data_IF_227360650957
#
_entry.id   IF_227360650957
#
_cell.length_a   1.000
_cell.length_b   1.000
_cell.length_c   1.000
_cell.angle_alpha   90.00
_cell.angle_beta   90.00
_cell.angle_gamma   90.00
#
_symmetry.space_group_name_H-M   'P 1'
#
loop_
_entity.id
_entity.type
_entity.pdbx_description
1 polymer ?
#
# COMPACT_ATOMS: atom_id res chain seq x y z
N UNK A 1 12.92 24.72 12.11
CA UNK A 1 12.04 23.52 12.73
C UNK A 1 12.22 22.01 12.51
N UNK A 2 14.09 21.62 11.82
CA UNK A 2 14.64 20.51 11.40
C UNK A 2 15.04 20.36 13.26
N UNK A 3 15.28 20.95 13.99
CA UNK A 3 16.41 20.51 14.99
C UNK A 3 15.25 19.83 16.48
N UNK A 4 14.25 19.63 16.04
CA UNK A 4 13.33 18.45 16.90
C UNK A 4 13.20 17.09 16.47
N UNK A 5 13.70 16.66 15.37
CA UNK A 5 13.73 14.96 14.68
C UNK A 5 14.90 14.91 14.67
N UNK A 6 16.24 15.65 13.70
CA UNK A 6 17.44 15.26 14.34
C UNK A 6 18.20 15.61 15.54
N UNK A 7 18.66 15.22 16.70
CA UNK A 7 19.49 15.71 17.54
C UNK A 7 20.14 16.50 17.12
N UNK A 8 20.59 17.61 18.17
CA UNK A 8 21.42 18.81 17.72
C UNK A 8 23.16 17.96 18.48
N UNK A 9 24.08 17.80 16.73
CA UNK A 9 25.63 17.67 17.16
C UNK A 9 25.65 16.21 18.26
N UNK A 10 26.18 15.30 17.30
CA UNK A 10 26.99 14.26 18.00
C UNK A 10 25.95 13.04 17.95
N UNK A 11 25.22 12.50 17.43
CA UNK A 11 24.32 11.40 17.58
C UNK A 11 24.15 11.06 16.28
N UNK A 12 25.26 11.25 14.73
CA UNK A 12 24.69 10.32 13.71
C UNK A 12 24.34 8.70 13.61
N UNK A 13 24.87 8.23 14.71
CA UNK A 13 24.31 6.61 14.79
C UNK A 13 22.49 6.58 15.48
N UNK A 14 22.51 7.85 15.98
CA UNK A 14 21.00 7.44 16.31
C UNK A 14 19.93 7.83 15.31
N UNK A 15 20.43 8.72 14.14
CA UNK A 15 19.80 9.13 13.23
C UNK A 15 19.63 8.21 12.51
N UNK A 16 20.99 7.33 11.84
CA UNK A 16 20.91 6.35 11.03
C UNK A 16 20.11 5.33 11.42
N UNK A 17 19.91 4.49 12.61
CA UNK A 17 19.32 4.13 13.24
C UNK A 17 17.60 4.38 13.07
N UNK A 18 17.17 5.41 13.24
CA UNK A 18 15.99 5.85 13.02
C UNK A 18 15.48 5.78 11.71
N UNK A 19 16.00 6.37 10.50
CA UNK A 19 16.14 6.24 9.26
C UNK A 19 16.16 4.60 8.79
N UNK A 20 17.25 4.15 8.93
CA UNK A 20 17.31 2.83 8.75
C UNK A 20 15.91 2.09 9.21
N UNK A 21 15.14 2.44 10.52
CA UNK A 21 14.02 1.43 10.64
C UNK A 21 13.28 2.14 9.96
N UNK A 22 12.54 3.15 9.92
CA UNK A 22 11.84 3.74 9.07
C UNK A 22 11.81 3.50 7.19
N UNK A 23 12.91 3.29 7.12
CA UNK A 23 13.10 2.78 5.49
C UNK A 23 12.62 1.29 5.50
N UNK A 24 13.37 0.45 6.75
CA UNK A 24 12.47 -0.99 6.75
C UNK A 24 11.06 -1.24 6.78
N UNK A 25 10.62 -0.58 7.55
CA UNK A 25 9.12 -0.56 7.90
C UNK A 25 8.19 0.00 6.58
N UNK A 26 8.53 1.07 6.10
CA UNK A 26 7.51 1.85 5.08
C UNK A 26 8.09 0.59 4.06
N UNK A 27 9.18 -0.14 3.11
CA UNK A 27 9.56 -0.98 2.39
C UNK A 27 9.08 -2.23 2.43
N UNK A 28 8.65 -3.03 3.40
CA UNK A 28 8.36 -3.84 4.12
C UNK A 28 6.97 -3.95 3.60
N UNK A 29 6.47 -3.15 4.19
CA UNK A 29 4.65 -3.13 4.59
C UNK A 29 4.30 -2.72 2.19
N UNK A 30 4.88 -2.09 1.91
CA UNK A 30 4.98 -2.08 0.31
C UNK A 30 5.29 -3.29 -0.26
N UNK A 31 5.80 -3.65 -0.10
CA UNK A 31 6.34 -5.50 -0.57
C UNK A 31 5.15 -6.70 -0.09
N UNK A 32 4.80 -6.53 1.43
CA UNK A 32 4.23 -7.35 1.71
C UNK A 32 2.88 -7.11 1.38
N UNK A 33 2.09 -5.93 1.53
CA UNK A 33 0.93 -5.63 0.65
C UNK A 33 0.90 -5.97 -0.92
N UNK A 34 2.17 -6.11 -1.76
CA UNK A 34 1.84 -6.65 -3.56
C UNK A 34 1.47 -8.20 -3.15
N UNK A 35 2.95 -9.03 -2.62
CA UNK A 35 3.26 -10.21 -2.42
C UNK A 35 2.07 -10.91 -1.89
N UNK A 36 1.43 -10.90 -0.47
CA UNK A 36 0.57 -11.39 0.21
C UNK A 36 -0.55 -12.42 -0.87
N UNK A 37 -0.95 -11.86 -1.58
CA UNK A 37 -1.88 -12.23 -2.35
C UNK A 37 -1.17 -13.44 -3.08
N UNK A 38 -0.42 -13.82 -3.37
CA UNK A 38 0.25 -14.75 -4.57
C UNK A 38 0.50 -15.95 -2.92
N UNK A 39 1.09 -15.58 -1.65
CA UNK A 39 1.34 -16.28 -1.13
C UNK A 39 -0.30 -16.98 -0.62
N UNK A 40 -1.35 -16.05 -0.60
CA UNK A 40 -2.43 -16.96 0.04
C UNK A 40 -3.24 -16.78 -1.08
N UNK A 41 -2.76 -17.50 -2.33
CA UNK A 41 -3.45 -17.84 -3.93
C UNK A 41 -4.52 -18.91 -3.62
N UNK A 42 -4.44 -19.94 -3.31
CA UNK A 42 -5.60 -21.21 -3.21
C UNK A 42 -6.63 -20.22 -2.23
N UNK A 43 -6.90 -19.40 -0.86
CA UNK A 43 -7.27 -19.07 0.29
C UNK A 43 -8.45 -17.93 -0.85
N UNK A 44 -7.22 -16.96 -1.37
CA UNK A 44 -8.34 -16.08 -2.21
C UNK A 44 -9.21 -16.33 -2.93
N UNK A 45 -9.01 -17.26 -4.05
CA UNK A 45 -9.60 -18.13 -4.99
C UNK A 45 -10.94 -18.97 -4.29
N UNK A 46 -10.74 -19.48 -3.10
CA UNK A 46 -11.35 -20.34 -2.40
C UNK A 46 -12.69 -18.78 -2.19
N UNK A 47 -12.01 -18.25 -1.31
CA UNK A 47 -12.48 -16.88 -0.64
C UNK A 47 -13.81 -16.32 -2.04
N UNK A 48 -13.67 -16.63 -3.06
CA UNK A 48 -14.12 -15.89 -4.26
C UNK A 48 -15.35 -16.81 -4.50
N UNK A 49 -15.08 -17.86 -4.85
CA UNK A 49 -16.12 -19.09 -4.72
C UNK A 49 -16.83 -18.78 -3.88
N UNK A 50 -16.77 -19.00 -2.09
CA UNK A 50 -17.61 -19.11 -1.23
C UNK A 50 -18.42 -18.20 -1.13
N UNK A 51 -17.93 -16.84 -1.81
CA UNK A 51 -18.67 -15.34 -1.69
C UNK A 51 -19.54 -15.03 -2.96
N UNK A 52 -19.63 -16.20 -4.06
CA UNK A 52 -21.09 -16.34 -5.09
C UNK A 52 -21.37 -17.48 -4.42
N UNK A 53 -21.28 -18.57 -4.00
CA UNK A 53 -22.21 -19.38 -3.26
C UNK A 53 -22.90 -18.42 -2.63
N UNK A 54 -22.34 -17.97 -1.22
CA UNK A 54 -23.48 -17.65 -0.59
C UNK A 54 -24.51 -16.42 -1.47
N UNK A 55 -24.62 -16.08 -2.31
CA UNK A 55 -25.57 -15.32 -3.03
C UNK A 55 -25.78 -15.93 -4.28
N UNK A 56 -25.78 -17.60 -3.97
CA UNK A 56 -26.59 -18.53 -4.70
C UNK A 56 -26.16 -18.23 -6.53
N UNK A 57 -24.71 -18.08 -6.68
CA UNK A 57 -24.46 -18.19 -7.90
C UNK A 57 -23.32 -18.83 -8.16
N UNK A 58 -23.41 -19.94 -8.93
CA UNK A 58 -21.68 -20.61 -9.28
C UNK A 58 -21.47 -20.16 -10.21
N UNK A 59 -20.55 -19.71 -9.79
CA UNK A 59 -19.08 -19.42 -11.10
C UNK A 59 -18.82 -20.60 -11.88
N UNK A 60 -18.32 -20.45 -13.25
CA UNK A 60 -17.15 -21.11 -13.92
C UNK A 60 -15.98 -20.54 -13.69
N UNK A 61 -15.16 -21.64 -13.56
CA UNK A 61 -13.26 -21.54 -13.40
C UNK A 61 -13.26 -20.82 -13.83
N UNK A 62 -13.36 -20.06 -15.59
CA UNK A 62 -13.10 -19.19 -16.27
C UNK A 62 -13.30 -17.57 -15.92
N UNK A 63 -14.23 -18.12 -15.13
CA UNK A 63 -15.37 -16.60 -14.62
C UNK A 63 -13.55 -16.68 -13.47
N UNK A 64 -13.59 -17.01 -12.53
CA UNK A 64 -12.96 -17.02 -11.04
C UNK A 64 -11.59 -16.59 -11.80
N UNK A 65 -11.07 -17.82 -12.88
CA UNK A 65 -9.20 -17.13 -13.38
C UNK A 65 -9.47 -15.98 -13.95
N UNK A 66 -10.20 -15.61 -14.83
CA UNK A 66 -10.55 -13.91 -14.66
C UNK A 66 -10.46 -12.73 -13.50
N UNK A 67 -11.27 -12.82 -12.14
CA UNK A 67 -11.36 -12.19 -11.61
C UNK A 67 -10.15 -12.72 -10.83
N UNK A 68 -9.27 -13.90 -10.79
CA UNK A 68 -8.08 -13.50 -10.00
C UNK A 68 -7.15 -13.04 -10.82
N UNK A 69 -6.55 -13.09 -12.13
CA UNK A 69 -6.06 -11.97 -13.07
C UNK A 69 -6.12 -10.82 -12.60
N UNK A 70 -7.30 -10.58 -12.23
CA UNK A 70 -7.62 -9.03 -12.65
C UNK A 70 -7.23 -8.81 -11.25
N UNK A 71 -7.68 -9.11 -9.88
CA UNK A 71 -6.88 -9.22 -7.98
C UNK A 71 -5.34 -8.97 -8.44
N UNK A 72 -4.62 -9.90 -9.35
CA UNK A 72 -3.28 -9.65 -9.59
C UNK A 72 -2.63 -8.55 -10.18
N UNK A 73 -3.32 -8.12 -11.38
CA UNK A 73 -2.38 -7.02 -12.49
C UNK A 73 -3.21 -5.60 -12.17
N UNK A 74 -4.62 -5.60 -11.60
CA UNK A 74 -5.36 -4.11 -11.34
C UNK A 74 -4.32 -3.58 -10.34
N UNK A 75 -3.68 -3.80 -9.06
CA UNK A 75 -2.86 -2.91 -8.71
C UNK A 75 -1.65 -1.99 -8.88
N UNK A 76 -1.17 -2.70 -10.41
CA UNK A 76 -0.71 -2.23 -11.47
C UNK A 76 -0.80 -0.79 -11.71
N UNK A 77 -3.07 -0.41 -11.88
CA UNK A 77 -3.03 0.87 -12.18
C UNK A 77 -2.65 1.82 -11.34
N UNK A 78 -2.88 1.31 -10.00
CA UNK A 78 -3.07 2.26 -8.69
C UNK A 78 -1.38 2.73 -8.79
N UNK A 79 -0.37 1.88 -9.27
CA UNK A 79 0.61 2.61 -9.15
C UNK A 79 1.03 3.59 -10.44
N UNK A 80 0.49 3.34 -11.66
CA UNK A 80 0.64 4.21 -12.56
C UNK A 80 0.26 5.59 -12.59
N UNK A 81 -1.17 5.30 -11.52
CA UNK A 81 -1.60 6.74 -11.21
C UNK A 81 -0.71 7.47 -9.89
N UNK A 82 -0.42 6.61 -8.81
CA UNK A 82 0.68 7.06 -7.88
C UNK A 82 1.78 7.56 -8.26
N UNK A 83 2.41 7.47 -9.73
CA UNK A 83 3.67 7.69 -9.87
C UNK A 83 3.44 8.66 -10.60
N UNK A 84 2.38 9.19 -11.26
CA UNK A 84 1.69 10.66 -11.74
C UNK A 84 1.27 12.06 -10.35
N UNK A 85 0.75 11.38 -9.75
CA UNK A 85 -0.11 12.23 -8.65
C UNK A 85 1.40 12.28 -7.73
N UNK A 86 2.26 11.88 -7.48
CA UNK A 86 3.17 11.58 -6.06
C UNK A 86 3.71 12.94 -5.98
N UNK A 87 4.35 13.70 -6.84
CA UNK A 87 4.76 14.63 -7.18
C UNK A 87 3.90 16.00 -6.88
N UNK A 88 2.81 15.71 -7.51
CA UNK A 88 1.88 16.83 -7.08
C UNK A 88 1.60 16.61 -5.63
N UNK A 89 1.54 15.69 -4.71
CA UNK A 89 0.88 15.81 -3.93
C UNK A 89 2.46 15.96 -2.65
N UNK A 90 3.53 15.92 -3.06
CA UNK A 90 4.84 16.32 -2.19
C UNK A 90 4.92 17.87 -2.80
N UNK A 91 4.58 18.09 -3.82
CA UNK A 91 4.68 20.04 -3.58
C UNK A 91 3.19 20.48 -3.04
N UNK A 92 2.58 19.86 -2.84
CA UNK A 92 1.39 20.96 -2.55
C UNK A 92 1.13 20.58 -0.91
N UNK A 93 1.14 19.47 -0.54
CA UNK A 93 1.26 19.53 0.94
C UNK A 93 2.17 19.10 2.02
N UNK A 94 3.48 19.38 0.87
CA UNK A 94 4.62 19.23 1.55
C UNK A 94 4.92 17.57 1.96
N UNK A 95 6.33 16.93 1.83
CA UNK A 95 7.12 15.67 2.01
C UNK A 95 6.14 14.90 3.22
N UNK A 96 6.43 15.86 4.80
CA UNK A 96 6.47 14.96 5.58
C UNK A 96 4.96 14.93 6.02
N UNK A 97 3.76 16.06 5.37
CA UNK A 97 2.75 15.88 5.53
C UNK A 97 1.88 14.55 4.57
N UNK A 98 2.74 14.43 3.68
CA UNK A 98 2.15 13.20 2.10
C UNK A 98 2.70 12.08 2.96
N UNK A 99 3.68 11.99 3.95
CA UNK A 99 3.93 10.63 4.08
C UNK A 99 2.80 9.99 5.44
N UNK A 100 2.50 11.39 6.30
CA UNK A 100 1.51 10.85 7.21
C UNK A 100 0.08 10.53 6.76
N UNK A 101 -0.30 11.10 6.00
CA UNK A 101 -1.69 11.08 4.99
C UNK A 101 -1.41 9.56 4.30
N UNK A 102 -0.66 9.52 3.66
CA UNK A 102 -0.40 8.11 2.94
C UNK A 102 -0.49 6.95 3.83
N UNK A 103 -0.02 7.09 5.15
CA UNK A 103 -0.06 6.20 6.20
C UNK A 103 -1.19 5.76 6.70
N UNK A 104 -2.32 7.01 7.09
CA UNK A 104 -3.59 6.87 7.51
C UNK A 104 -4.30 6.03 6.14
N UNK A 105 -4.40 6.47 5.08
CA UNK A 105 -4.98 5.90 3.78
C UNK A 105 -4.63 4.83 3.75
N UNK A 106 -3.29 4.20 4.02
CA UNK A 106 -2.66 2.80 3.88
C UNK A 106 -3.43 2.01 5.03
N UNK A 107 -3.64 2.63 5.93
CA UNK A 107 -4.28 2.02 7.25
C UNK A 107 -5.94 1.27 7.39
N UNK A 108 -6.49 2.37 6.04
CA UNK A 108 -8.03 2.54 5.62
C UNK A 108 -8.10 1.52 4.84
N UNK A 109 -6.99 1.30 3.59
CA UNK A 109 -7.00 0.46 2.15
C UNK A 109 -6.56 -1.00 3.14
N UNK A 110 -6.51 -0.93 4.58
CA UNK A 110 -6.02 -2.49 5.08
C UNK A 110 -7.29 -3.12 5.98
N UNK A 111 -8.29 -1.83 6.29
CA UNK A 111 -9.34 -1.95 6.51
C UNK A 111 -10.96 -2.11 5.67
N UNK A 112 -10.80 -1.83 4.70
CA UNK A 112 -11.54 -2.06 3.99
C UNK A 112 -11.28 -3.18 2.90
N UNK A 113 -10.22 -3.81 2.86
CA UNK A 113 -9.60 -4.98 2.46
C UNK A 113 -9.90 -6.05 3.67
N UNK A 114 -10.16 -6.06 5.46
CA UNK A 114 -10.30 -7.17 6.20
C UNK A 114 -12.26 -7.25 6.11
N UNK A 115 -12.77 -5.81 6.05
CA UNK A 115 -13.73 -6.03 5.50
C UNK A 115 -14.36 -6.72 4.59
N UNK A 116 -13.66 -6.75 3.17
CA UNK A 116 -14.14 -7.08 2.10
C UNK A 116 -14.03 -8.98 2.27
N UNK A 117 -12.79 -9.41 3.20
CA UNK A 117 -12.72 -10.61 3.41
C UNK A 117 -13.58 -11.09 4.72
N UNK A 118 -14.22 -10.10 5.37
CA UNK A 118 -15.30 -10.73 6.23
C UNK A 118 -16.69 -10.93 6.19
N UNK A 119 -17.10 -9.83 4.90
CA UNK A 119 -18.47 -9.89 4.04
C UNK A 119 -18.80 -10.52 3.00
N UNK A 120 -17.51 -11.34 2.69
CA UNK A 120 -17.87 -12.16 1.19
C UNK A 120 -18.11 -11.05 0.07
N UNK A 121 -17.69 -10.03 0.08
CA UNK A 121 -17.52 -8.94 -0.93
C UNK A 121 -16.21 -8.84 -1.97
N UNK A 122 -16.02 -9.59 -2.75
CA UNK A 122 -14.59 -9.89 -3.80
C UNK A 122 -14.14 -8.49 -4.45
N UNK A 123 -15.72 -7.77 -4.62
CA UNK A 123 -15.58 -6.43 -5.36
C UNK A 123 -15.30 -5.25 -4.99
N UNK A 124 -15.04 -5.47 -3.78
CA UNK A 124 -14.63 -4.30 -2.49
C UNK A 124 -13.32 -4.69 -2.18
N UNK A 125 -12.97 -6.18 -2.29
CA UNK A 125 -11.52 -6.18 -2.03
C UNK A 125 -10.47 -6.11 -3.40
N UNK A 126 -11.14 -6.00 -4.60
CA UNK A 126 -10.55 -5.57 -5.64
C UNK A 126 -10.05 -4.45 -5.86
N UNK A 127 -11.58 -3.11 -5.20
CA UNK A 127 -11.66 -1.86 -4.61
C UNK A 127 -10.28 -1.33 -3.67
N UNK A 128 -10.15 -2.00 -3.02
CA UNK A 128 -9.20 -1.86 -1.97
C UNK A 128 -7.78 -2.35 -2.13
N UNK A 129 -7.56 -3.09 -3.18
CA UNK A 129 -5.92 -3.42 -4.06
C UNK A 129 -5.53 -2.48 -4.56
N UNK A 130 -6.34 -2.18 -5.39
CA UNK A 130 -6.30 -0.71 -6.05
C UNK A 130 -6.31 0.45 -5.65
N UNK A 131 -6.59 0.86 -4.57
CA UNK A 131 -6.76 2.19 -3.78
C UNK A 131 -4.98 2.03 -2.83
N UNK A 132 -5.14 0.68 -1.85
CA UNK A 132 -4.02 0.36 -1.78
C UNK A 132 -2.65 0.52 -2.30
N UNK A 133 -2.54 0.12 -3.19
CA UNK A 133 -1.64 -0.09 -4.14
C UNK A 133 -1.16 1.22 -4.72
N UNK A 134 -2.11 2.49 -4.73
CA UNK A 134 -1.65 3.93 -5.46
C UNK A 134 -1.33 4.49 -3.77
N UNK A 135 -1.88 4.62 -2.90
CA UNK A 135 -1.56 5.20 -1.71
C UNK A 135 -0.13 4.23 -1.66
N UNK A 136 -0.07 3.16 -1.36
CA UNK A 136 1.93 2.56 -0.40
C UNK A 136 2.34 3.01 -1.52
N UNK A 137 2.58 3.61 -3.06
CA UNK A 137 3.24 3.66 -3.78
C UNK A 137 3.65 5.48 -3.63
N UNK A 138 2.58 6.02 -3.61
CA UNK A 138 2.81 7.80 -2.88
C UNK A 138 3.94 7.81 -2.00
N UNK A 139 3.32 6.83 -1.17
CA UNK A 139 4.54 6.91 0.73
C UNK A 139 5.45 6.41 0.02
N UNK A 140 5.83 5.65 -0.49
CA UNK A 140 7.21 4.66 -1.14
C UNK A 140 7.75 6.31 -2.06
N UNK A 141 7.15 6.83 -2.84
CA UNK A 141 7.76 7.95 -3.91
C UNK A 141 7.97 9.25 -2.82
N UNK A 142 7.31 9.65 -1.75
CA UNK A 142 7.52 10.71 -0.80
C UNK A 142 8.71 10.61 0.05
N UNK A 143 8.57 9.23 0.27
CA UNK A 143 9.88 8.35 1.22
C UNK A 143 11.11 8.90 1.36
N UNK A 144 11.47 8.80 -0.43
CA UNK A 144 12.26 8.51 -1.58
C UNK A 144 13.09 9.79 -1.43
N UNK A 145 12.01 10.92 -1.59
CA UNK A 145 11.99 12.25 -1.73
C UNK A 145 12.41 12.53 -0.25
N UNK A 146 11.72 12.07 0.93
CA UNK A 146 12.44 12.50 2.18
C UNK A 146 14.33 12.61 2.35
N UNK A 147 13.92 11.22 2.38
CA UNK A 147 15.41 10.79 2.50
C UNK A 147 16.86 11.05 1.50
N UNK A 148 16.12 11.56 0.38
CA UNK A 148 17.76 12.37 -0.25
C UNK A 148 18.12 13.43 0.00
N UNK A 149 16.96 14.44 0.50
CA UNK A 149 17.40 15.72 1.09
C UNK A 149 17.72 15.75 2.42
N UNK A 150 17.35 14.68 3.17
CA UNK A 150 18.76 14.88 4.34
C UNK A 150 20.20 14.37 4.63
N UNK A 151 20.57 13.87 2.96
CA UNK A 151 22.05 13.43 2.30
C UNK A 151 22.53 14.86 2.36
N UNK A 152 21.64 15.96 1.99
CA UNK A 152 21.95 17.46 1.31
C UNK A 152 22.57 18.01 1.83
N UNK A 153 22.46 18.53 3.68
CA UNK A 153 22.30 19.06 4.58
C UNK A 153 23.30 18.61 5.22
#
# INVERSE_FOLDING_TARGET
MLKFLFPPNGRLLQTCIFCCIISFLNLFFQSYSTFYTNTAAENIQKYINDSYLERGQKISENYLLWFWNSILNLPFLGFLLSNLLAPYFCESFGRRATLIYTNVASFISALLTTISVIYLIPELFLISRVFGSAVTNINFCAFTLFATVLDTD
#
